data_IF_221203579711
#
_entry.id   IF_221203579711
#
_cell.length_a   1.000
_cell.length_b   1.000
_cell.length_c   1.000
_cell.angle_alpha   90.00
_cell.angle_beta   90.00
_cell.angle_gamma   90.00
#
_symmetry.space_group_name_H-M   'P 1'
#
loop_
_entity.id
_entity.type
_entity.pdbx_description
1 polymer ?
#
# COMPACT_ATOMS: atom_id res chain seq x y z
N UNK A 1 -0.16 11.36 -4.12
CA UNK A 1 0.64 12.19 -3.43
C UNK A 1 1.85 11.26 -3.60
N UNK A 2 2.74 12.82 -3.39
CA UNK A 2 4.06 12.33 -3.03
C UNK A 2 5.09 13.29 -1.94
N UNK A 3 6.46 13.91 -1.72
CA UNK A 3 6.93 14.53 -1.04
C UNK A 3 7.11 15.58 -2.12
N UNK A 4 6.93 16.38 -2.04
CA UNK A 4 7.67 17.43 -3.28
C UNK A 4 8.43 18.32 -3.18
N UNK A 5 9.08 18.04 -1.75
CA UNK A 5 10.28 18.37 -1.65
C UNK A 5 11.39 17.61 -2.28
N UNK A 6 11.13 16.21 -1.80
CA UNK A 6 11.73 15.53 -2.18
C UNK A 6 12.23 15.01 -3.75
N UNK A 7 11.12 14.98 -4.27
CA UNK A 7 11.08 15.08 -5.73
C UNK A 7 11.91 16.21 -6.80
N UNK A 8 11.80 17.39 -5.78
CA UNK A 8 12.25 18.68 -6.19
C UNK A 8 13.72 18.37 -5.60
N UNK A 9 14.48 18.33 -4.94
CA UNK A 9 15.60 17.80 -4.24
C UNK A 9 16.10 16.63 -5.17
N UNK A 10 15.76 15.28 -5.66
CA UNK A 10 16.36 14.81 -6.89
C UNK A 10 16.58 15.72 -8.28
N UNK A 11 15.56 16.06 -7.96
CA UNK A 11 15.42 17.08 -9.79
C UNK A 11 16.50 17.95 -9.86
N UNK A 12 16.89 18.26 -8.63
CA UNK A 12 18.23 19.23 -8.47
C UNK A 12 19.69 18.63 -8.45
N UNK A 13 19.72 17.39 -7.64
CA UNK A 13 20.51 16.57 -7.81
C UNK A 13 21.56 16.49 -9.16
N UNK A 14 20.19 16.21 -10.02
CA UNK A 14 20.39 15.67 -11.31
C UNK A 14 20.93 16.93 -12.01
N UNK A 15 20.35 17.79 -11.90
CA UNK A 15 20.36 18.97 -12.71
C UNK A 15 21.57 19.86 -12.36
N UNK A 16 22.09 19.59 -11.27
CA UNK A 16 24.16 19.75 -10.63
C UNK A 16 24.49 19.16 -10.75
N UNK A 17 24.52 18.74 -11.78
CA UNK A 17 25.37 16.99 -12.21
C UNK A 17 26.00 16.12 -10.69
N UNK A 18 25.52 16.47 -9.77
CA UNK A 18 25.72 15.58 -8.55
C UNK A 18 25.59 14.39 -8.97
N UNK A 19 25.93 13.47 -7.34
CA UNK A 19 25.05 12.24 -6.82
C UNK A 19 23.75 12.11 -7.40
N UNK A 20 23.41 11.33 -8.16
CA UNK A 20 21.49 10.88 -8.46
C UNK A 20 21.12 10.21 -7.07
N UNK A 21 20.79 11.18 -6.25
CA UNK A 21 20.18 10.69 -5.13
C UNK A 21 19.12 11.45 -4.22
N UNK A 22 18.43 11.42 -3.60
CA UNK A 22 17.30 11.73 -2.68
C UNK A 22 18.80 11.96 -1.34
N UNK A 23 18.34 13.18 -0.62
CA UNK A 23 19.49 13.23 0.86
C UNK A 23 18.74 12.63 1.63
N UNK A 24 19.86 11.67 2.69
CA UNK A 24 19.59 10.59 3.49
C UNK A 24 18.57 11.61 4.88
N UNK A 25 18.56 12.66 4.65
CA UNK A 25 17.86 13.52 5.54
C UNK A 25 16.19 13.61 5.28
N UNK A 26 16.14 13.55 4.38
CA UNK A 26 14.53 13.20 3.85
C UNK A 26 14.34 11.52 4.62
N UNK A 27 14.73 11.24 4.62
CA UNK A 27 14.32 9.79 4.90
C UNK A 27 14.57 9.55 6.93
N UNK A 28 15.38 10.23 7.47
CA UNK A 28 15.73 10.56 8.74
C UNK A 28 14.78 11.52 9.45
N UNK A 29 14.56 12.51 8.64
CA UNK A 29 13.33 13.68 9.18
C UNK A 29 12.07 12.83 9.06
N UNK A 30 11.93 12.31 8.24
CA UNK A 30 10.50 11.81 8.06
C UNK A 30 10.35 10.57 9.54
N UNK A 31 11.03 9.79 9.96
CA UNK A 31 11.16 8.86 10.87
C UNK A 31 11.11 9.80 11.92
N UNK A 32 11.60 10.73 12.35
CA UNK A 32 11.87 11.57 13.63
C UNK A 32 10.74 12.55 13.95
N UNK A 33 9.66 12.26 12.54
CA UNK A 33 8.80 13.38 13.10
C UNK A 33 7.32 12.47 13.57
N UNK A 34 7.68 11.18 12.40
CA UNK A 34 6.76 10.07 13.29
C UNK A 34 6.89 9.78 14.52
N UNK A 35 8.06 9.48 15.09
CA UNK A 35 8.33 9.07 16.42
C UNK A 35 8.58 9.87 17.62
N UNK A 36 8.84 11.12 17.05
CA UNK A 36 8.56 12.69 17.89
C UNK A 36 6.61 12.66 18.36
N UNK A 37 6.05 12.50 17.28
CA UNK A 37 4.73 12.43 17.09
C UNK A 37 4.20 11.30 18.32
N UNK A 38 4.35 10.63 17.71
CA UNK A 38 3.97 9.03 18.07
C UNK A 38 4.55 8.81 19.99
N UNK A 39 5.23 9.34 20.19
CA UNK A 39 6.26 9.79 21.51
C UNK A 39 5.18 10.68 22.10
N UNK A 40 4.50 11.53 21.73
CA UNK A 40 3.36 12.61 22.47
C UNK A 40 2.19 12.13 22.87
N UNK A 41 1.99 10.82 21.80
CA UNK A 41 0.20 10.35 22.06
C UNK A 41 0.81 8.89 22.80
N UNK A 42 1.88 8.89 23.74
CA UNK A 42 2.45 8.16 24.57
C UNK A 42 2.84 6.60 24.16
N UNK A 43 3.36 6.88 22.71
CA UNK A 43 3.69 5.30 22.49
C UNK A 43 5.16 5.73 22.24
N UNK A 44 5.68 4.09 22.60
CA UNK A 44 6.97 3.82 22.30
C UNK A 44 8.28 3.25 21.08
N UNK A 45 9.12 4.42 20.70
CA UNK A 45 9.30 3.18 19.69
C UNK A 45 9.98 2.58 19.37
N UNK A 46 10.11 1.59 20.56
CA UNK A 46 10.40 0.11 20.46
C UNK A 46 9.28 -0.82 19.92
N UNK A 47 8.33 -0.05 20.46
CA UNK A 47 6.72 -1.07 20.25
C UNK A 47 6.39 -0.61 18.35
N UNK A 48 6.51 0.62 18.35
CA UNK A 48 6.45 0.95 17.38
C UNK A 48 7.55 0.39 15.84
N UNK A 49 9.03 0.09 16.13
CA UNK A 49 9.65 -0.63 15.30
C UNK A 49 9.16 -1.66 15.02
N UNK A 50 8.64 -2.55 16.53
CA UNK A 50 8.17 -4.35 15.78
C UNK A 50 6.95 -4.11 14.99
N UNK A 51 5.65 -2.98 15.54
CA UNK A 51 4.81 -3.28 14.17
C UNK A 51 4.86 -3.02 13.20
N UNK A 52 5.81 -1.58 12.93
CA UNK A 52 6.16 -1.58 11.46
C UNK A 52 7.07 -2.60 10.55
N UNK A 53 7.77 -3.71 11.92
CA UNK A 53 8.46 -4.36 11.27
C UNK A 53 7.63 -5.72 10.89
N UNK A 54 6.35 -6.33 11.71
CA UNK A 54 5.38 -6.98 11.48
C UNK A 54 4.58 -6.78 9.88
N UNK A 55 4.70 -5.45 9.85
CA UNK A 55 3.90 -4.79 8.69
C UNK A 55 4.34 -5.22 7.66
N UNK A 56 6.14 -4.83 7.53
CA UNK A 56 6.81 -4.99 6.61
C UNK A 56 6.43 -6.83 5.49
N UNK A 57 6.79 -7.64 6.84
CA UNK A 57 7.14 -9.11 7.02
C UNK A 57 5.80 -9.70 6.01
N UNK A 58 4.72 -8.96 6.30
CA UNK A 58 3.35 -9.36 5.97
C UNK A 58 2.92 -8.66 4.69
N UNK A 59 3.55 -7.47 4.32
CA UNK A 59 3.42 -6.92 3.36
C UNK A 59 3.17 -7.78 1.69
N UNK A 60 1.65 -7.25 1.12
CA UNK A 60 0.74 -7.74 0.01
C UNK A 60 0.55 -8.89 0.52
N UNK A 61 0.13 -9.82 1.57
CA UNK A 61 -0.16 -10.75 2.28
C UNK A 61 -1.20 -10.31 2.66
N UNK A 62 -2.17 -10.93 3.04
CA UNK A 62 -3.20 -10.84 3.97
C UNK A 62 -2.79 -11.31 5.44
N UNK A 63 -3.91 -10.83 6.49
CA UNK A 63 -3.24 -11.06 7.65
C UNK A 63 -4.33 -10.88 8.91
N UNK A 64 -4.71 -11.33 9.60
CA UNK A 64 -5.61 -10.89 11.09
C UNK A 64 -4.50 -9.96 11.67
N UNK A 65 -5.38 -9.12 13.15
CA UNK A 65 -5.27 -8.76 13.98
C UNK A 65 -4.27 -9.75 14.81
N UNK A 66 -4.01 -11.13 14.93
CA UNK A 66 -3.25 -11.92 15.49
C UNK A 66 -1.95 -12.29 15.05
N UNK A 67 -2.43 -12.38 13.62
CA UNK A 67 -1.18 -13.18 12.87
C UNK A 67 -0.53 -12.05 12.89
N UNK A 68 -0.66 -10.40 12.47
CA UNK A 68 0.30 -9.22 13.02
C UNK A 68 1.05 -9.21 14.85
N UNK A 69 0.44 -9.97 15.58
CA UNK A 69 1.04 -9.74 16.60
C UNK A 69 1.76 -10.91 16.67
N UNK A 70 1.75 -12.41 16.07
CA UNK A 70 2.18 -13.40 16.14
C UNK A 70 4.16 -13.26 15.43
N UNK A 71 3.92 -12.28 14.55
CA UNK A 71 4.80 -11.73 14.01
C UNK A 71 5.86 -10.66 14.71
N UNK A 72 5.50 -10.27 15.62
CA UNK A 72 6.42 -9.54 16.97
C UNK A 72 7.20 -10.17 18.11
N UNK A 73 7.87 -10.26 18.22
CA UNK A 73 9.30 -10.96 19.03
C UNK A 73 9.08 -10.81 20.44
N UNK A 74 8.46 -9.29 21.08
CA UNK A 74 8.18 -9.22 22.29
C UNK A 74 6.66 -9.44 22.61
N UNK A 75 6.10 -10.25 23.43
CA UNK A 75 4.51 -10.38 23.99
C UNK A 75 3.92 -9.13 24.41
N UNK A 76 3.44 -8.49 23.10
CA UNK A 76 2.56 -7.41 23.18
C UNK A 76 0.82 -7.95 22.71
N UNK A 77 0.29 -7.30 23.19
CA UNK A 77 -1.11 -7.65 23.33
C UNK A 77 -2.01 -7.07 21.81
N UNK A 78 -2.76 -7.73 21.44
CA UNK A 78 -3.79 -7.93 20.04
C UNK A 78 -4.30 -6.20 20.19
N UNK A 79 -4.85 -5.59 21.37
CA UNK A 79 -4.97 -4.41 21.44
C UNK A 79 -3.93 -3.17 21.46
N UNK A 80 -2.95 -3.58 22.05
CA UNK A 80 -1.21 -2.65 21.51
C UNK A 80 -1.11 -2.73 19.92
N UNK A 81 -1.13 -3.25 18.94
CA UNK A 81 -1.40 -3.70 17.54
C UNK A 81 -2.41 -2.98 17.24
N UNK A 82 -3.53 -3.09 17.11
CA UNK A 82 -4.42 -2.22 16.80
C UNK A 82 -4.66 -0.75 16.98
N UNK A 83 -3.92 -0.44 18.39
CA UNK A 83 -3.48 1.04 18.52
C UNK A 83 -2.88 1.35 17.98
N UNK A 84 -1.37 0.79 17.61
CA UNK A 84 -0.59 1.46 16.71
C UNK A 84 -0.74 1.02 15.29
N UNK A 85 -1.76 0.55 14.83
CA UNK A 85 -2.31 0.58 13.59
C UNK A 85 -2.82 1.50 13.08
N UNK A 86 -3.90 2.02 14.28
CA UNK A 86 -4.97 2.82 14.41
C UNK A 86 -4.14 4.09 14.01
N UNK A 87 -3.42 4.14 15.33
CA UNK A 87 -2.38 5.76 15.08
C UNK A 87 -1.42 6.07 13.79
N UNK A 88 -0.97 5.00 12.90
CA UNK A 88 -0.29 4.82 11.91
C UNK A 88 -1.51 5.24 10.66
N UNK A 89 -2.85 4.97 10.60
CA UNK A 89 -3.65 5.22 9.67
C UNK A 89 -4.20 6.62 9.93
N UNK A 90 -4.16 6.75 11.00
CA UNK A 90 -4.91 8.28 11.09
C UNK A 90 -3.92 9.19 11.18
N UNK A 91 -2.56 8.51 10.64
CA UNK A 91 -1.25 9.59 10.61
C UNK A 91 -1.26 9.33 8.96
N UNK A 92 -1.94 8.69 7.88
CA UNK A 92 -1.59 8.21 6.69
C UNK A 92 -0.63 7.53 6.70
N UNK A 93 -0.20 6.92 7.27
CA UNK A 93 1.49 6.47 7.20
C UNK A 93 0.93 5.01 6.48
N UNK A 94 -0.31 4.29 6.97
CA UNK A 94 -0.55 3.17 6.22
C UNK A 94 -1.97 3.36 5.78
N UNK A 95 -2.71 2.61 4.77
CA UNK A 95 -3.64 1.96 4.35
C UNK A 95 -4.16 0.88 4.53
N UNK A 96 -5.17 0.68 5.66
CA UNK A 96 -5.76 -0.79 5.60
C UNK A 96 -6.45 -1.20 5.07
N UNK A 97 -6.68 -2.17 3.89
CA UNK A 97 -7.58 -2.88 3.26
C UNK A 97 -8.19 -3.91 3.38
N UNK A 98 -9.45 -3.55 4.10
CA UNK A 98 -11.16 -4.40 4.45
C UNK A 98 -11.25 -5.66 3.69
N UNK A 99 -11.71 -6.91 3.96
CA UNK A 99 -12.00 -8.17 2.99
C UNK A 99 -13.69 -7.41 2.74
N UNK A 100 -14.36 -7.53 1.89
CA UNK A 100 -15.28 -7.58 1.36
C UNK A 100 -16.48 -9.03 1.15
N UNK A 101 -17.68 -8.69 1.96
CA UNK A 101 -18.48 -10.33 1.51
C UNK A 101 -19.52 -9.66 0.20
N UNK A 102 -19.60 -9.86 -0.81
CA UNK A 102 -20.87 -10.10 -1.92
C UNK A 102 -21.62 -10.67 -1.34
N UNK A 103 -22.32 -11.43 -0.55
CA UNK A 103 -23.42 -12.20 -0.26
C UNK A 103 -23.78 -11.40 1.03
N UNK A 104 -23.68 -10.89 1.80
CA UNK A 104 -23.72 -9.74 2.09
C UNK A 104 -24.05 -8.22 2.09
N UNK A 105 -23.48 -8.15 1.30
CA UNK A 105 -22.62 -6.84 0.47
C UNK A 105 -22.18 -5.73 1.67
N UNK A 106 -21.55 -6.33 2.48
CA UNK A 106 -20.53 -5.56 3.67
C UNK A 106 -19.27 -5.85 3.75
N UNK A 107 -18.70 -5.11 4.34
CA UNK A 107 -17.10 -5.13 5.09
C UNK A 107 -16.85 -6.06 6.08
N UNK A 108 -16.11 -6.74 5.91
CA UNK A 108 -15.43 -7.75 7.14
C UNK A 108 -14.64 -7.29 7.90
N UNK A 109 -15.09 -5.83 8.84
CA UNK A 109 -14.62 -5.39 9.76
C UNK A 109 -13.00 -6.57 10.50
N UNK A 110 -13.63 -7.52 11.02
CA UNK A 110 -13.22 -8.74 11.48
C UNK A 110 -12.29 -9.50 11.35
N UNK A 111 -12.35 -9.76 9.56
CA UNK A 111 -11.83 -10.44 9.01
C UNK A 111 -10.55 -10.21 8.86
N UNK A 112 -9.18 -10.87 7.82
CA UNK A 112 -8.01 -10.40 7.05
C UNK A 112 -8.36 -9.64 6.57
N UNK A 113 -7.14 -9.01 6.72
CA UNK A 113 -6.69 -7.41 5.79
C UNK A 113 -5.34 -7.61 5.45
N UNK A 114 -5.48 -6.47 4.37
CA UNK A 114 -4.17 -5.83 3.71
C UNK A 114 -3.64 -4.83 4.09
N UNK A 115 -2.21 -4.34 4.58
CA UNK A 115 -1.39 -3.62 5.13
C UNK A 115 -0.85 -3.17 3.90
N UNK A 116 -0.65 -1.96 3.63
CA UNK A 116 -0.28 -0.41 2.30
C UNK A 116 0.53 0.76 3.56
N UNK A 117 1.65 0.55 2.93
CA UNK A 117 1.69 2.27 2.96
C UNK A 117 1.43 3.18 2.30
N UNK A 118 1.17 4.52 2.63
CA UNK A 118 0.33 5.01 1.67
C UNK A 118 1.21 5.69 0.60
N UNK A 119 2.65 5.67 0.72
CA UNK A 119 3.45 6.19 -0.11
C UNK A 119 4.85 5.17 -0.03
N UNK A 120 6.00 5.40 -1.03
CA UNK A 120 6.96 4.59 -1.01
C UNK A 120 7.76 5.16 -0.30
N UNK A 121 8.10 6.55 -0.17
CA UNK A 121 8.95 6.90 1.03
C UNK A 121 8.92 6.71 1.79
N UNK A 122 7.83 6.39 2.55
CA UNK A 122 7.47 6.35 4.20
C UNK A 122 7.57 4.76 4.06
N UNK A 123 7.04 3.71 3.57
CA UNK A 123 7.97 2.45 3.26
C UNK A 123 9.91 2.50 3.00
N UNK A 124 9.94 2.85 2.40
CA UNK A 124 11.54 3.13 2.32
C UNK A 124 12.20 4.09 3.62
N UNK A 125 11.49 4.92 4.39
CA UNK A 125 12.23 5.69 4.87
C UNK A 125 12.06 4.75 6.80
N UNK A 126 10.53 3.67 6.52
CA UNK A 126 10.77 2.72 7.68
C UNK A 126 11.48 1.66 7.72
N UNK A 127 11.63 1.08 6.35
CA UNK A 127 12.99 -0.05 6.21
C UNK A 127 14.06 0.35 6.69
N UNK A 128 14.48 1.55 6.44
CA UNK A 128 15.88 2.07 6.28
C UNK A 128 16.26 2.37 8.13
N UNK A 129 14.69 2.79 8.54
CA UNK A 129 15.30 2.50 10.11
C UNK A 129 15.36 1.37 11.05
N UNK A 130 14.74 0.82 10.49
CA UNK A 130 14.36 -0.77 11.06
C UNK A 130 16.54 -1.63 10.68
N UNK A 131 16.64 -1.20 9.72
CA UNK A 131 17.66 -1.66 9.10
C UNK A 131 19.34 -0.86 9.97
N UNK A 132 18.90 0.39 10.35
CA UNK A 132 20.43 1.35 10.20
C UNK A 132 20.85 1.44 9.29
N UNK A 133 20.49 1.73 7.84
CA UNK A 133 20.79 1.97 6.69
C UNK A 133 20.07 3.24 6.01
N UNK A 134 21.13 3.60 5.27
CA UNK A 134 21.02 4.98 4.85
C UNK A 134 19.90 5.02 3.52
N UNK A 135 18.44 5.54 3.39
CA UNK A 135 17.35 5.17 2.79
C UNK A 135 17.48 5.40 1.30
N UNK A 136 18.29 5.87 0.78
CA UNK A 136 18.42 6.16 -0.64
C UNK A 136 19.02 4.41 -1.28
N UNK A 137 20.64 4.73 -0.60
CA UNK A 137 21.08 2.94 -1.83
C UNK A 137 20.43 2.01 -0.98
N UNK A 138 19.77 1.90 0.42
CA UNK A 138 18.77 0.61 0.58
C UNK A 138 17.50 0.60 -0.44
N UNK A 139 16.78 1.97 -1.00
CA UNK A 139 15.70 1.78 -1.82
C UNK A 139 16.04 1.23 -2.94
N UNK A 140 17.49 1.61 -3.52
CA UNK A 140 17.88 0.85 -4.79
C UNK A 140 18.31 -0.50 -4.60
N UNK A 141 18.92 -1.18 -3.50
CA UNK A 141 19.00 -2.40 -3.11
C UNK A 141 17.64 -3.10 -3.40
N UNK A 142 16.78 -3.00 -2.80
CA UNK A 142 14.59 -3.35 -2.35
C UNK A 142 14.93 -2.97 -3.95
N UNK A 143 14.69 -2.43 -4.83
CA UNK A 143 14.29 -2.23 -6.33
C UNK A 143 15.03 -3.62 -7.20
N UNK A 144 16.10 -4.05 -6.71
CA UNK A 144 16.95 -5.01 -7.89
C UNK A 144 15.89 -6.44 -8.09
N UNK A 145 14.99 -6.31 -6.76
CA UNK A 145 13.88 -7.51 -6.47
C UNK A 145 12.94 -8.05 -6.96
N UNK A 146 12.49 -7.90 -7.94
CA UNK A 146 11.54 -8.17 -9.08
C UNK A 146 9.80 -7.65 -8.40
N UNK A 147 10.25 -9.65 -7.28
CA UNK A 147 9.06 -9.84 -6.81
C UNK A 147 8.83 -8.73 -5.42
N UNK A 148 9.83 -8.19 -4.73
CA UNK A 148 9.30 -7.11 -3.64
C UNK A 148 9.19 -5.68 -4.29
N UNK A 149 9.92 -5.51 -5.42
CA UNK A 149 8.69 -4.45 -6.87
C UNK A 149 7.81 -4.46 -6.25
N UNK A 150 7.34 -6.09 -6.95
CA UNK A 150 5.73 -6.27 -7.41
C UNK A 150 4.83 -5.77 -6.46
N UNK A 151 5.25 -6.14 -4.91
CA UNK A 151 4.50 -6.01 -3.75
C UNK A 151 4.37 -4.44 -3.46
N UNK A 152 5.67 -3.41 -3.59
CA UNK A 152 5.33 -1.97 -3.60
C UNK A 152 4.88 -1.34 -4.23
N UNK A 153 4.34 -2.14 -5.98
CA UNK A 153 3.67 -1.63 -7.02
C UNK A 153 2.20 -1.88 -6.50
N UNK A 154 2.12 -2.97 -5.53
CA UNK A 154 0.77 -3.13 -5.35
C UNK A 154 0.26 -2.30 -4.54
N UNK A 155 0.95 -1.67 -3.18
CA UNK A 155 0.33 -0.81 -2.50
C UNK A 155 0.71 0.77 -3.05
N UNK A 156 1.34 1.04 -4.28
CA UNK A 156 1.02 2.16 -5.58
C UNK A 156 -0.20 2.04 -5.52
N UNK A 157 -0.54 1.12 -6.19
CA UNK A 157 -2.01 1.04 -6.89
C UNK A 157 -3.30 1.47 -5.93
N UNK A 158 -2.87 0.58 -4.29
CA UNK A 158 -3.97 0.75 -3.61
C UNK A 158 -3.92 2.17 -3.04
N UNK A 159 -2.89 2.61 -2.76
CA UNK A 159 -3.10 4.46 -2.79
C UNK A 159 -3.68 5.37 -3.68
N UNK A 160 -3.70 4.80 -5.14
CA UNK A 160 -4.39 5.75 -6.23
C UNK A 160 -5.66 5.71 -5.54
N UNK A 161 -5.84 3.94 -5.91
CA UNK A 161 -7.29 3.59 -5.74
C UNK A 161 -8.04 3.96 -5.08
N UNK A 162 -7.32 3.94 -3.54
CA UNK A 162 -8.08 5.01 -2.64
C UNK A 162 -8.42 6.24 -2.63
N UNK A 163 -7.55 7.10 -3.33
CA UNK A 163 -7.86 8.93 -3.51
C UNK A 163 -8.42 9.14 -4.82
N UNK A 164 -9.02 7.93 -5.60
CA UNK A 164 -9.89 8.45 -6.63
C UNK A 164 -10.95 9.02 -6.49
N UNK A 165 -11.89 8.37 -5.20
CA UNK A 165 -13.11 8.45 -4.67
C UNK A 165 -12.91 9.60 -3.23
N UNK A 166 -12.01 9.50 -2.55
CA UNK A 166 -11.91 9.71 -1.33
C UNK A 166 -12.47 11.72 -0.76
N UNK A 167 -13.25 11.39 0.09
CA UNK A 167 -13.54 12.68 0.50
C UNK A 167 -13.30 12.87 1.81
N UNK A 168 -12.19 13.15 2.42
CA UNK A 168 -11.10 13.21 3.60
C UNK A 168 -12.66 13.12 4.68
N UNK A 169 -12.82 12.18 5.72
CA UNK A 169 -13.79 12.30 6.54
C UNK A 169 -15.04 11.79 5.93
N UNK A 170 -15.66 12.35 4.83
CA UNK A 170 -17.13 12.68 4.70
C UNK A 170 -16.97 10.91 3.53
N UNK A 171 -15.99 10.48 3.06
CA UNK A 171 -16.20 9.23 2.13
C UNK A 171 -14.81 8.49 2.15
N UNK A 172 -14.37 8.03 3.31
CA UNK A 172 -13.03 7.31 3.44
C UNK A 172 -13.14 6.20 2.51
N UNK A 173 -12.02 5.66 2.08
CA UNK A 173 -11.46 4.48 1.57
C UNK A 173 -12.79 3.14 1.05
N UNK A 174 -12.59 2.62 2.49
CA UNK A 174 -13.43 1.94 3.25
C UNK A 174 -14.92 1.67 2.61
N UNK A 175 -14.78 2.62 1.95
CA UNK A 175 -16.69 3.40 1.11
C UNK A 175 -16.87 2.47 0.09
N UNK A 176 -15.55 2.05 -0.74
CA UNK A 176 -15.73 1.55 -1.89
C UNK A 176 -14.26 1.20 -2.64
N UNK A 177 -13.58 0.90 -1.86
CA UNK A 177 -12.15 0.06 -2.12
C UNK A 177 -12.14 -1.09 -1.04
N UNK A 178 -11.96 -2.38 -1.44
CA UNK A 178 -11.69 -3.37 -0.46
C UNK A 178 -10.93 -4.37 -1.06
N UNK A 179 -10.83 -5.56 -0.72
CA UNK A 179 -10.13 -6.57 -1.28
C UNK A 179 -11.36 -8.03 -1.34
N UNK A 180 -10.73 -9.03 -1.75
CA UNK A 180 -11.91 -10.00 -1.91
C UNK A 180 -11.05 -10.91 -1.62
N UNK A 181 -11.50 -12.20 -1.02
CA UNK A 181 -10.89 -13.43 -0.78
C UNK A 181 -12.15 -14.87 0.11
N UNK A 182 -12.08 -15.68 -0.71
CA UNK A 182 -12.86 -17.24 0.03
C UNK A 182 -11.77 -18.32 -0.16
N UNK A 183 -12.03 -19.08 0.27
CA UNK A 183 -11.16 -20.95 0.52
C UNK A 183 -10.25 -21.42 -0.94
N UNK A 184 -10.58 -20.41 -1.91
CA UNK A 184 -10.18 -20.88 -3.12
C UNK A 184 -9.83 -19.57 -4.01
N UNK A 185 -9.84 -18.73 -3.82
CA UNK A 185 -9.25 -17.36 -4.75
C UNK A 185 -8.76 -16.29 -3.82
N UNK A 186 -8.51 -15.08 -4.37
CA UNK A 186 -7.90 -13.73 -3.56
C UNK A 186 -8.02 -12.99 -5.06
N UNK A 187 -8.17 -11.88 -4.19
CA UNK A 187 -7.84 -10.55 -5.34
C UNK A 187 -7.72 -9.18 -4.54
N UNK A 188 -6.29 -8.74 -5.32
CA UNK A 188 -6.19 -7.76 -4.13
C UNK A 188 -6.74 -6.48 -4.46
N UNK A 189 -7.85 -6.25 -5.30
CA UNK A 189 -8.75 -5.41 -5.15
C UNK A 189 -10.29 -5.13 -5.73
N UNK A 190 -11.40 -4.98 -4.67
CA UNK A 190 -12.27 -5.00 -5.30
C UNK A 190 -12.56 -3.49 -5.01
N UNK A 191 -13.17 -2.45 -6.22
CA UNK A 191 -13.02 -1.27 -6.17
C UNK A 191 -14.94 -1.35 -6.95
N UNK A 192 -15.73 -0.29 -6.28
CA UNK A 192 -17.02 0.41 -5.97
C UNK A 192 -17.05 1.35 -7.43
N UNK A 193 -17.43 1.40 -8.40
CA UNK A 193 -17.26 2.20 -9.73
C UNK A 193 -18.66 3.43 -9.13
N UNK A 194 -18.54 4.32 -9.51
CA UNK A 194 -20.02 5.24 -9.51
C UNK A 194 -21.51 5.15 -9.36
N UNK A 195 -21.30 4.22 -11.06
CA UNK A 195 -22.51 3.43 -11.16
C UNK A 195 -23.06 2.27 -9.72
N UNK A 196 -22.05 2.00 -8.69
CA UNK A 196 -22.72 1.16 -8.12
C UNK A 196 -21.78 -0.27 -8.67
N UNK A 197 -21.73 -0.47 -9.72
CA UNK A 197 -20.70 -1.89 -10.19
C UNK A 197 -19.41 -2.40 -9.87
N UNK A 198 -19.53 -3.58 -9.42
CA UNK A 198 -17.87 -3.75 -8.67
C UNK A 198 -16.78 -4.12 -9.94
N UNK A 199 -15.70 -3.49 -10.03
CA UNK A 199 -14.37 -3.93 -10.53
C UNK A 199 -13.30 -4.75 -10.05
N UNK A 200 -13.04 -5.75 -9.92
CA UNK A 200 -11.80 -6.52 -9.32
C UNK A 200 -10.73 -6.11 -10.36
N UNK A 201 -9.64 -5.79 -9.31
CA UNK A 201 -8.03 -5.51 -9.84
C UNK A 201 -6.96 -6.53 -9.05
N UNK A 202 -6.34 -7.48 -10.00
CA UNK A 202 -5.58 -7.85 -9.77
C UNK A 202 -3.79 -7.12 -10.12
N UNK A 203 -2.85 -7.13 -9.14
CA UNK A 203 -1.99 -6.97 -9.66
C UNK A 203 -0.31 -8.02 -10.10
N UNK A 204 -0.30 -7.60 -10.70
CA UNK A 204 0.77 -9.02 -11.85
C UNK A 204 2.16 -8.08 -12.29
N UNK A 205 2.91 -7.28 -11.46
CA UNK A 205 3.90 -6.46 -11.73
C UNK A 205 5.00 -7.46 -12.52
N UNK A 206 4.89 -8.14 -13.76
CA UNK A 206 5.62 -9.14 -14.34
C UNK A 206 5.45 -9.16 -15.86
N UNK A 207 6.53 -9.41 -16.60
CA UNK A 207 6.42 -9.30 -17.90
C UNK A 207 5.64 -9.72 -18.36
N UNK A 208 4.61 -11.06 -18.36
CA UNK A 208 4.06 -12.13 -18.74
C UNK A 208 3.19 -12.43 -18.22
N UNK A 209 1.32 -11.90 -18.44
CA UNK A 209 0.65 -12.19 -17.43
C UNK A 209 -0.57 -13.03 -18.46
N UNK A 210 -1.61 -13.53 -17.69
CA UNK A 210 -2.48 -14.70 -18.12
C UNK A 210 -3.75 -14.02 -17.44
N UNK A 211 -4.79 -14.37 -18.32
CA UNK A 211 -6.11 -14.04 -18.16
C UNK A 211 -6.55 -15.32 -17.20
N UNK A 212 -5.78 -16.49 -17.29
CA UNK A 212 -6.72 -17.79 -16.06
C UNK A 212 -6.39 -17.09 -14.53
N UNK A 213 -5.39 -16.40 -14.60
CA UNK A 213 -4.89 -15.90 -13.15
C UNK A 213 -6.19 -15.40 -11.97
N UNK A 214 -7.39 -15.02 -12.92
CA UNK A 214 -8.21 -14.17 -12.33
C UNK A 214 -9.64 -14.43 -12.78
N UNK A 215 -9.30 -15.74 -13.69
CA UNK A 215 -10.49 -16.12 -14.49
C UNK A 215 -11.50 -16.40 -13.56
N UNK A 216 -11.57 -17.40 -12.45
CA UNK A 216 -12.65 -18.03 -11.63
C UNK A 216 -13.35 -16.94 -11.09
N UNK A 217 -13.10 -15.95 -10.36
CA UNK A 217 -14.31 -14.24 -9.92
C UNK A 217 -15.27 -14.26 -10.91
N UNK A 218 -16.35 -13.86 -10.77
CA UNK A 218 -17.50 -14.13 -12.20
C UNK A 218 -17.77 -11.97 -11.65
N UNK A 219 -16.81 -11.47 -12.14
CA UNK A 219 -16.91 -9.86 -12.17
C UNK A 219 -15.92 -9.18 -13.11
N UNK A 220 -16.40 -7.85 -13.79
CA UNK A 220 -14.95 -7.28 -14.46
C UNK A 220 -14.30 -7.20 -13.75
N UNK A 221 -12.61 -7.35 -14.58
CA UNK A 221 -11.28 -7.51 -14.01
C UNK A 221 -10.66 -6.87 -14.58
N UNK A 222 -9.30 -6.21 -14.07
CA UNK A 222 -7.76 -5.37 -14.77
C UNK A 222 -7.07 -6.40 -14.03
N UNK A 223 -6.29 -6.63 -14.99
CA UNK A 223 -5.02 -7.53 -14.50
C UNK A 223 -3.68 -6.54 -14.75
N UNK A 224 -3.18 -5.87 -13.56
CA UNK A 224 -1.82 -4.63 -13.85
C UNK A 224 -1.00 -5.24 -13.92
N UNK A 225 -0.32 -5.48 -15.50
CA UNK A 225 1.28 -5.86 -15.90
C UNK A 225 2.32 -5.28 -15.74
N UNK A 226 3.45 -5.75 -15.76
CA UNK A 226 4.50 -4.64 -16.07
C UNK A 226 4.35 -3.67 -17.11
N UNK A 227 3.79 -4.06 -18.39
CA UNK A 227 4.16 -4.05 -19.76
C UNK A 227 3.19 -4.32 -20.99
N UNK A 228 2.07 -5.34 -20.62
CA UNK A 228 1.29 -6.26 -21.09
C UNK A 228 0.15 -5.68 -21.55
N UNK A 229 -0.17 -5.23 -22.73
CA UNK A 229 -1.70 -4.65 -22.85
C UNK A 229 -2.64 -5.75 -23.60
N UNK A 230 -3.78 -6.02 -23.55
CA UNK A 230 -4.85 -7.64 -24.23
C UNK A 230 -5.88 -6.66 -23.67
N UNK A 231 -6.96 -7.25 -24.36
CA UNK A 231 -8.15 -7.44 -23.72
C UNK A 231 -9.22 -8.40 -24.17
N UNK A 232 -10.11 -9.05 -23.21
CA UNK A 232 -10.87 -10.63 -23.42
C UNK A 232 -11.98 -10.55 -22.66
N UNK A 233 -13.48 -10.00 -23.28
CA UNK A 233 -14.19 -10.30 -22.85
C UNK A 233 -14.35 -9.06 -21.58
N UNK A 234 -14.80 -9.62 -20.69
CA UNK A 234 -14.65 -8.87 -19.28
C UNK A 234 -13.50 -8.82 -18.76
N UNK A 235 -11.93 -9.20 -19.17
CA UNK A 235 -11.35 -8.97 -18.58
C UNK A 235 -10.53 -8.03 -19.34
N UNK A 236 -9.53 -7.25 -18.71
CA UNK A 236 -8.71 -6.76 -19.57
C UNK A 236 -6.92 -6.47 -18.77
N UNK A 237 -5.78 -7.00 -19.51
CA UNK A 237 -4.52 -6.73 -19.10
C UNK A 237 -3.97 -5.76 -19.28
N UNK A 238 -3.95 -4.40 -18.35
CA UNK A 238 -2.79 -2.92 -18.74
C UNK A 238 -1.78 -2.90 -18.06
N UNK A 239 -1.04 -2.09 -18.50
CA UNK A 239 -0.06 -1.75 -17.69
C UNK A 239 -0.17 -1.10 -16.87
N UNK A 240 0.54 -1.41 -15.70
CA UNK A 240 0.25 -0.72 -14.51
C UNK A 240 0.42 0.88 -14.45
N UNK A 241 1.36 1.31 -15.33
CA UNK A 241 1.48 3.15 -15.62
C UNK A 241 0.60 3.35 -16.25
N UNK A 242 0.09 3.14 -17.49
CA UNK A 242 -1.14 3.33 -18.04
C UNK A 242 -2.59 3.29 -16.86
N UNK A 243 -2.48 2.37 -16.44
CA UNK A 243 -3.74 2.63 -15.56
C UNK A 243 -3.41 3.58 -14.24
N UNK A 244 -2.59 3.80 -13.40
CA UNK A 244 -2.12 4.89 -12.82
C UNK A 244 -2.32 6.34 -13.61
N UNK A 245 -1.65 6.03 -14.83
CA UNK A 245 -2.31 7.34 -15.66
C UNK A 245 -3.50 8.31 -15.79
N UNK A 246 -4.71 7.13 -16.04
CA UNK A 246 -6.13 7.61 -16.23
C UNK A 246 -6.88 7.68 -14.84
N UNK A 247 -6.34 7.34 -13.99
CA UNK A 247 -6.90 7.57 -12.44
C UNK A 247 -7.08 8.77 -11.99
N UNK A 248 -8.34 9.54 -12.09
CA UNK A 248 -8.56 11.06 -11.93
C UNK A 248 -8.49 10.56 -10.28
N UNK A 249 -7.64 11.70 -10.06
CA UNK A 249 -7.90 11.91 -8.13
C UNK A 249 -8.64 12.84 -7.98
N UNK A 250 -9.29 12.46 -6.72
CA UNK A 250 -10.76 13.02 -6.00
C UNK A 250 -10.21 14.54 -6.16
N UNK A 251 -10.85 15.62 -6.27
CA UNK A 251 -10.41 17.42 -6.01
C UNK A 251 -10.24 17.62 -4.97
N UNK A 252 -11.03 16.41 -3.72
CA UNK A 252 -11.09 17.32 -2.72
C UNK A 252 -9.97 16.49 -1.75
N UNK A 253 -8.84 15.81 -2.04
CA UNK A 253 -8.05 15.41 -1.35
C UNK A 253 -7.04 16.57 -0.79
N UNK A 254 -7.21 16.65 0.41
CA UNK A 254 -5.94 17.50 1.01
C UNK A 254 -4.77 17.58 0.74
#
# INVERSE_FOLDING_TARGET
CGFPSVINDYMRNIQAEEQERVKPEFYERFIELVTKDALRQGKSDRTMQQVVSAIIKIFGSRSDFRGLAVEIEEPISHPTVIDYLRLMEDNFLVQVLYSYDFAKKRVRYKAMKKIYFTDSLIFHSFNSWLHGKDGYPYSEEFMLDEDKVSLLVEGVVCNHLARVKEVPIIKPADRFLWFYYDARKELDFVYQRENGEYLGIEVKYKPRVSFKDVAAINMPKLILSKKEFDAKGDIAIVPVYVFLCLLESSVKNL
#
